data_IF_230129155988
#
_entry.id   IF_230129155988
#
_cell.length_a   1.000
_cell.length_b   1.000
_cell.length_c   1.000
_cell.angle_alpha   90.00
_cell.angle_beta   90.00
_cell.angle_gamma   90.00
#
_symmetry.space_group_name_H-M   'P 1'
#
loop_
_entity.id
_entity.type
_entity.pdbx_description
1 polymer ?
#
# COMPACT_ATOMS: atom_id res chain seq x y z
N UNK A 1 -17.99 -31.46 42.74
CA UNK A 1 -16.30 -30.88 42.65
C UNK A 1 -15.56 -30.64 41.41
N UNK A 2 -14.88 -31.85 40.76
CA UNK A 2 -14.32 -32.11 40.25
C UNK A 2 -14.52 -31.32 39.04
N UNK A 3 -15.76 -31.16 38.14
CA UNK A 3 -16.51 -30.30 36.71
C UNK A 3 -16.12 -29.29 37.26
N UNK A 4 -16.73 -28.76 38.27
CA UNK A 4 -16.68 -27.31 38.60
C UNK A 4 -15.57 -27.24 38.34
N UNK A 5 -14.19 -27.30 39.04
CA UNK A 5 -12.75 -27.21 38.79
C UNK A 5 -12.13 -27.24 37.50
N UNK A 6 -12.49 -28.01 36.66
CA UNK A 6 -12.45 -28.30 35.20
C UNK A 6 -12.87 -27.23 34.53
N UNK A 7 -14.34 -26.84 34.64
CA UNK A 7 -15.02 -25.79 34.00
C UNK A 7 -14.34 -24.42 34.76
N UNK A 8 -13.92 -23.75 35.48
CA UNK A 8 -13.46 -22.90 36.23
C UNK A 8 -11.83 -22.86 35.81
N UNK A 9 -10.75 -23.69 35.08
CA UNK A 9 -10.16 -23.97 34.50
C UNK A 9 -9.69 -23.63 33.06
N UNK A 10 -11.11 -24.17 32.21
CA UNK A 10 -11.48 -23.91 31.14
C UNK A 10 -11.18 -21.98 30.75
N UNK A 11 -12.21 -21.71 31.52
CA UNK A 11 -12.94 -20.24 31.67
C UNK A 11 -11.04 -19.56 32.14
N UNK A 12 -10.55 -20.07 33.00
CA UNK A 12 -9.51 -19.18 33.06
C UNK A 12 -8.59 -19.18 32.18
N UNK A 13 -8.09 -20.04 31.29
CA UNK A 13 -7.47 -20.77 30.16
C UNK A 13 -8.07 -19.60 29.13
N UNK A 14 -9.50 -20.17 28.84
CA UNK A 14 -9.71 -18.85 27.96
C UNK A 14 -9.89 -17.45 27.59
N UNK A 15 -9.39 -17.18 28.96
CA UNK A 15 -9.60 -15.20 29.15
C UNK A 15 -7.89 -15.16 29.18
N UNK A 16 -7.09 -16.24 29.32
CA UNK A 16 -5.61 -16.16 29.53
C UNK A 16 -5.68 -15.91 27.54
N UNK A 17 -5.96 -17.20 26.82
CA UNK A 17 -6.30 -16.74 25.65
C UNK A 17 -6.24 -16.02 24.96
N UNK A 18 -7.61 -14.78 25.16
CA UNK A 18 -8.31 -13.83 24.64
C UNK A 18 -7.17 -12.92 24.80
N UNK A 19 -6.52 -12.63 26.43
CA UNK A 19 -5.81 -11.61 26.46
C UNK A 19 -4.31 -11.52 26.05
N UNK A 20 -3.98 -12.80 25.53
CA UNK A 20 -2.84 -12.67 24.49
C UNK A 20 -3.01 -12.68 23.14
N UNK A 21 -4.47 -12.64 22.59
CA UNK A 21 -5.18 -12.12 21.19
C UNK A 21 -5.15 -10.71 21.16
N UNK A 22 -4.87 -9.88 22.49
CA UNK A 22 -4.60 -8.41 22.53
C UNK A 22 -3.54 -7.65 21.86
N UNK A 23 -2.85 -8.60 21.35
CA UNK A 23 -1.02 -8.18 20.58
C UNK A 23 -1.30 -6.88 19.90
N UNK A 24 -0.83 -5.97 20.93
CA UNK A 24 -0.52 -4.43 20.84
C UNK A 24 -0.88 -3.97 19.08
N UNK A 25 -1.76 -3.63 19.57
CA UNK A 25 -2.10 -2.29 18.32
C UNK A 25 -1.27 -0.95 18.88
N UNK A 26 -0.52 -0.61 18.38
CA UNK A 26 0.10 0.80 18.82
C UNK A 26 -0.30 2.03 17.87
N UNK A 27 -1.38 2.46 18.32
CA UNK A 27 -2.59 3.66 17.77
C UNK A 27 -0.82 4.17 17.55
N UNK A 28 -0.85 5.04 16.24
CA UNK A 28 0.23 5.65 15.79
C UNK A 28 -0.19 6.79 15.24
N UNK A 29 -0.24 7.87 15.93
CA UNK A 29 -0.89 9.18 15.62
C UNK A 29 0.00 10.38 14.55
N UNK A 30 -0.64 10.68 14.03
CA UNK A 30 0.21 11.75 13.45
C UNK A 30 -0.29 13.43 14.07
N UNK A 31 1.25 14.10 13.89
CA UNK A 31 0.76 15.65 14.27
C UNK A 31 0.30 16.30 12.67
N UNK A 32 -0.54 17.06 12.57
CA UNK A 32 -0.63 17.91 11.74
C UNK A 32 -0.67 19.12 11.96
N UNK A 33 -0.04 20.41 11.85
CA UNK A 33 -0.57 21.66 12.67
C UNK A 33 -0.95 21.65 14.32
N UNK A 34 -0.19 20.85 14.97
CA UNK A 34 -0.13 20.96 16.08
C UNK A 34 -1.99 19.50 16.94
N UNK A 35 -2.24 19.59 15.87
CA UNK A 35 -3.47 18.48 16.02
C UNK A 35 -3.32 16.88 15.78
N UNK A 36 -3.60 16.18 16.63
CA UNK A 36 -3.21 15.12 16.58
C UNK A 36 -4.30 13.98 15.48
N UNK A 37 -3.72 13.74 14.45
CA UNK A 37 -4.99 12.62 13.91
C UNK A 37 -4.95 11.15 14.13
N UNK A 38 -5.72 10.26 14.58
CA UNK A 38 -5.47 8.78 14.61
C UNK A 38 -5.13 8.16 12.93
N UNK A 39 -4.25 7.27 12.99
CA UNK A 39 -3.49 7.55 11.56
C UNK A 39 -3.81 5.66 11.71
N UNK A 40 -4.40 5.05 11.07
CA UNK A 40 -4.12 3.59 10.29
C UNK A 40 -3.15 3.76 9.78
N UNK A 41 -1.84 4.20 10.14
CA UNK A 41 -0.46 3.59 9.05
C UNK A 41 -1.65 2.44 8.77
N UNK A 42 -1.19 2.40 7.00
CA UNK A 42 -1.03 1.05 6.23
C UNK A 42 0.26 0.22 7.21
N UNK A 43 0.40 -0.99 7.38
CA UNK A 43 1.12 -1.41 8.53
C UNK A 43 2.70 -1.56 7.77
N UNK A 44 3.63 -0.72 8.07
CA UNK A 44 4.60 -0.59 7.82
C UNK A 44 5.39 0.34 7.75
N UNK A 45 4.22 1.88 7.61
CA UNK A 45 4.90 3.15 7.30
C UNK A 45 5.55 3.70 8.93
N UNK A 46 6.74 4.84 8.60
CA UNK A 46 7.38 5.10 9.49
C UNK A 46 7.27 7.02 8.99
N UNK A 47 6.83 7.66 9.84
CA UNK A 47 6.79 9.06 9.95
C UNK A 47 8.87 9.30 9.89
N UNK A 48 9.02 10.22 8.76
CA UNK A 48 9.88 11.06 8.66
C UNK A 48 10.35 12.46 9.18
N UNK A 49 9.40 13.49 8.41
CA UNK A 49 8.97 14.94 8.74
C UNK A 49 7.40 14.50 8.06
N UNK A 50 7.12 16.37 8.11
CA UNK A 50 5.46 16.97 7.78
C UNK A 50 5.67 16.23 6.15
N UNK A 51 5.00 15.78 5.98
CA UNK A 51 4.39 15.13 4.28
C UNK A 51 5.28 14.31 4.00
N UNK A 52 6.41 13.44 4.71
CA UNK A 52 7.05 12.59 4.34
C UNK A 52 7.14 11.28 5.01
N UNK A 53 6.32 10.34 4.57
CA UNK A 53 7.03 9.05 5.38
C UNK A 53 7.75 8.18 4.47
N UNK A 54 8.20 6.73 4.71
CA UNK A 54 8.40 6.22 4.23
C UNK A 54 7.76 5.08 4.73
N UNK A 55 8.47 3.36 3.93
CA UNK A 55 8.10 2.02 4.45
C UNK A 55 9.17 1.76 5.44
N UNK A 56 8.99 1.06 6.67
CA UNK A 56 9.89 0.04 7.20
C UNK A 56 10.75 -0.35 6.91
N UNK A 57 10.52 -1.38 6.15
CA UNK A 57 10.85 -2.30 5.30
C UNK A 57 10.70 -2.07 3.65
N UNK A 58 11.69 -2.90 2.96
CA UNK A 58 11.69 -2.52 1.04
C UNK A 58 10.21 -3.22 0.45
N UNK A 59 10.08 -2.92 -0.40
CA UNK A 59 8.97 -3.48 -1.46
C UNK A 59 8.85 -5.07 -1.24
N UNK A 60 8.21 -5.50 -1.03
CA UNK A 60 8.05 -7.01 -1.35
C UNK A 60 7.66 -7.64 -2.58
N UNK A 61 7.97 -8.63 -3.08
CA UNK A 61 7.42 -9.25 -4.37
C UNK A 61 6.16 -9.32 -4.28
N UNK A 62 4.98 -9.26 -3.20
CA UNK A 62 3.59 -9.85 -3.37
C UNK A 62 3.47 -8.31 -3.62
N UNK A 63 4.02 -7.15 -2.52
CA UNK A 63 3.76 -5.38 -2.74
C UNK A 63 3.76 -5.01 -4.45
N UNK A 64 4.57 -5.33 -5.00
CA UNK A 64 4.66 -5.17 -6.41
C UNK A 64 3.94 -5.85 -7.43
N UNK A 65 3.93 -7.29 -6.93
CA UNK A 65 2.20 -8.21 -7.52
C UNK A 65 1.10 -7.29 -7.69
N UNK A 66 0.57 -7.02 -6.46
CA UNK A 66 0.00 -5.91 -6.63
C UNK A 66 -0.87 -4.87 -7.29
N UNK A 67 0.50 -3.95 -7.59
CA UNK A 67 0.68 -3.13 -8.36
C UNK A 67 0.20 -3.39 -9.66
N UNK A 68 1.31 -4.59 -10.16
CA UNK A 68 1.01 -4.95 -11.42
C UNK A 68 -0.60 -5.53 -11.84
N UNK A 69 -0.83 -6.19 -10.67
CA UNK A 69 -2.36 -6.44 -11.19
C UNK A 69 -3.47 -5.53 -11.11
N UNK A 70 -3.15 -4.58 -10.32
CA UNK A 70 -4.30 -3.33 -10.33
C UNK A 70 -3.59 -2.49 -11.95
N UNK A 71 -2.61 -2.56 -12.43
CA UNK A 71 -2.01 -2.06 -13.55
C UNK A 71 -2.94 -3.09 -14.83
N UNK A 72 -2.88 -3.91 -14.47
CA UNK A 72 -3.52 -5.03 -15.66
C UNK A 72 -4.83 -4.89 -15.46
N UNK A 73 -5.86 -4.79 -14.38
CA UNK A 73 -6.88 -4.50 -14.14
C UNK A 73 -7.49 -3.00 -14.81
N UNK A 74 -6.93 -2.15 -14.82
CA UNK A 74 -6.78 -1.09 -15.45
C UNK A 74 -6.74 -0.76 -16.44
N UNK A 75 -5.76 -0.90 -17.05
CA UNK A 75 -5.04 -0.27 -18.34
C UNK A 75 -5.13 -1.58 -19.66
N UNK A 76 -5.30 -3.17 -19.09
CA UNK A 76 -5.16 -4.28 -19.88
C UNK A 76 -3.95 -4.61 -20.35
N UNK A 77 -3.53 -5.73 -20.04
CA UNK A 77 -2.28 -6.91 -19.84
C UNK A 77 -1.40 -6.27 -21.68
N UNK A 78 -2.19 -5.75 -22.65
CA UNK A 78 -1.53 -5.18 -23.49
C UNK A 78 -0.99 -3.76 -23.96
N UNK A 79 -1.57 -3.39 -22.80
CA UNK A 79 -1.60 -1.76 -23.01
C UNK A 79 0.12 -1.76 -22.44
N UNK A 80 0.46 -0.29 -22.64
CA UNK A 80 1.65 0.68 -22.19
C UNK A 80 2.28 0.38 -21.26
N UNK A 81 1.07 0.72 -20.56
CA UNK A 81 1.37 0.85 -18.85
C UNK A 81 1.65 -0.36 -18.16
N UNK A 82 0.83 -1.08 -18.78
CA UNK A 82 1.48 -2.84 -18.10
C UNK A 82 2.69 -3.13 -18.50
N UNK A 83 3.25 -2.80 -19.60
CA UNK A 83 4.26 -3.96 -20.65
C UNK A 83 5.75 -3.08 -19.64
N UNK A 84 5.09 -1.92 -19.31
CA UNK A 84 6.57 -0.75 -18.62
C UNK A 84 6.96 -1.33 -17.02
N UNK A 85 6.25 -2.01 -16.59
CA UNK A 85 6.09 -2.17 -15.20
C UNK A 85 6.50 -4.21 -15.04
N UNK A 86 6.50 -4.71 -16.25
CA UNK A 86 6.98 -5.66 -16.49
C UNK A 86 8.82 -6.19 -15.68
N UNK A 87 9.22 -7.36 -14.77
CA UNK A 87 9.88 -7.65 -14.25
C UNK A 87 10.90 -8.41 -15.39
N UNK A 88 12.39 -8.13 -15.05
CA UNK A 88 13.05 -7.86 -16.50
C UNK A 88 13.70 -10.07 -15.50
N UNK A 89 13.25 -10.50 -15.60
CA UNK A 89 13.53 -12.00 -15.01
C UNK A 89 15.37 -12.62 -15.82
N UNK A 90 16.24 -11.52 -16.83
CA UNK A 90 17.42 -12.29 -16.68
C UNK A 90 18.37 -11.46 -15.96
N UNK A 91 18.20 -11.15 -14.90
CA UNK A 91 18.97 -9.92 -14.43
C UNK A 91 19.59 -11.56 -13.13
N UNK A 92 18.95 -12.57 -13.34
CA UNK A 92 19.32 -13.75 -12.89
C UNK A 92 20.44 -14.31 -13.41
N UNK A 93 20.41 -14.45 -14.48
CA UNK A 93 21.13 -15.34 -15.60
C UNK A 93 22.54 -15.23 -15.82
N UNK A 94 22.90 -14.55 -14.64
CA UNK A 94 24.46 -14.18 -14.45
C UNK A 94 25.35 -14.56 -13.19
N UNK A 95 24.35 -15.01 -12.13
CA UNK A 95 24.13 -14.72 -10.43
C UNK A 95 24.81 -16.21 -10.14
N UNK A 96 25.51 -15.98 -9.07
CA UNK A 96 25.44 -17.30 -8.23
C UNK A 96 24.42 -18.06 -8.11
N UNK A 97 23.60 -16.85 -7.56
CA UNK A 97 22.04 -17.43 -7.15
C UNK A 97 21.12 -17.97 -7.95
N UNK A 98 21.74 -18.00 -8.92
CA UNK A 98 20.69 -18.61 -10.37
C UNK A 98 19.91 -19.65 -10.29
N UNK A 99 21.27 -20.72 -9.82
CA UNK A 99 20.62 -22.07 -9.04
C UNK A 99 19.69 -22.36 -7.78
N UNK A 100 19.54 -21.26 -6.89
CA UNK A 100 18.44 -21.21 -5.89
C UNK A 100 17.44 -20.42 -5.51
N UNK A 101 17.48 -18.71 -5.71
CA UNK A 101 16.09 -18.11 -6.67
C UNK A 101 15.58 -18.70 -8.22
N UNK A 102 16.40 -19.27 -9.17
CA UNK A 102 15.87 -19.57 -10.02
C UNK A 102 15.39 -18.22 -10.87
N UNK A 103 14.01 -18.82 -11.83
CA UNK A 103 13.43 -17.57 -12.95
C UNK A 103 11.77 -17.38 -12.08
N UNK A 104 11.90 -17.89 -10.48
CA UNK A 104 10.62 -17.77 -10.10
C UNK A 104 10.94 -16.95 -8.59
N UNK A 105 11.29 -16.42 -8.45
CA UNK A 105 12.29 -15.56 -7.16
C UNK A 105 10.67 -14.77 -6.87
N UNK A 106 10.66 -14.06 -7.96
CA UNK A 106 9.24 -12.94 -8.09
C UNK A 106 8.02 -13.39 -8.46
N UNK A 107 8.10 -14.31 -8.44
CA UNK A 107 6.57 -15.42 -8.66
C UNK A 107 6.28 -16.33 -7.94
N UNK A 108 7.15 -16.84 -6.89
CA UNK A 108 6.82 -17.79 -5.96
C UNK A 108 6.57 -17.50 -4.97
N UNK A 109 5.58 -18.32 -4.41
CA UNK A 109 4.76 -17.88 -2.82
C UNK A 109 5.54 -17.69 -2.15
N UNK A 110 6.73 -18.74 -2.03
CA UNK A 110 7.50 -18.89 -0.65
C UNK A 110 8.41 -17.32 -0.66
N UNK A 111 8.24 -16.42 -1.52
CA UNK A 111 9.35 -15.63 -1.94
C UNK A 111 8.63 -13.99 -1.73
N UNK A 112 6.99 -14.22 -1.63
CA UNK A 112 6.00 -13.12 -1.94
C UNK A 112 6.53 -12.14 -0.66
N UNK A 113 7.13 -12.78 0.55
CA UNK A 113 7.38 -11.52 1.35
C UNK A 113 9.00 -10.59 1.18
N UNK A 114 10.08 -11.38 0.69
CA UNK A 114 11.36 -11.02 0.13
C UNK A 114 10.97 -10.03 -0.75
N UNK A 115 12.08 -8.81 -0.61
CA UNK A 115 12.44 -7.59 -1.46
C UNK A 115 12.04 -8.07 -2.79
N UNK A 116 11.32 -6.73 -3.70
CA UNK A 116 11.33 -7.22 -4.97
C UNK A 116 12.90 -6.55 -5.75
N UNK A 117 13.18 -7.29 -6.94
CA UNK A 117 14.59 -6.91 -7.38
C UNK A 117 14.43 -7.52 -9.04
N UNK A 118 15.30 -6.51 -9.40
CA UNK A 118 15.34 -6.25 -11.29
C UNK A 118 14.66 -5.26 -11.37
N UNK A 119 14.12 -4.46 -10.93
CA UNK A 119 13.20 -3.07 -11.09
C UNK A 119 14.44 -2.06 -11.44
N UNK A 120 13.78 -1.31 -12.53
CA UNK A 120 14.63 0.13 -12.87
C UNK A 120 13.62 1.01 -12.06
N UNK A 121 14.78 1.88 -12.17
CA UNK A 121 14.69 3.08 -11.28
C UNK A 121 12.89 4.17 -11.90
N UNK A 122 13.15 3.66 -13.11
CA UNK A 122 11.60 4.00 -13.78
C UNK A 122 10.51 3.57 -12.98
N UNK A 123 10.65 1.97 -12.68
CA UNK A 123 9.84 1.03 -12.35
C UNK A 123 9.84 1.27 -11.12
N UNK A 124 10.66 1.59 -10.09
CA UNK A 124 10.53 2.13 -8.31
C UNK A 124 9.80 3.32 -8.50
N UNK A 125 9.64 4.21 -9.42
CA UNK A 125 9.01 5.61 -9.28
C UNK A 125 7.76 5.32 -9.96
N UNK A 126 7.55 4.72 -10.62
CA UNK A 126 6.05 4.15 -10.90
C UNK A 126 5.52 3.56 -9.82
N UNK A 127 5.94 2.41 -9.17
CA UNK A 127 5.14 2.02 -7.56
C UNK A 127 5.31 2.79 -6.78
N UNK A 128 6.09 3.60 -6.54
CA UNK A 128 5.73 4.84 -5.28
C UNK A 128 4.91 5.43 -5.58
N UNK A 129 4.87 5.99 -7.20
CA UNK A 129 3.62 7.20 -7.01
C UNK A 129 1.79 6.59 -7.07
N UNK A 130 1.91 4.84 -7.19
CA UNK A 130 1.14 4.20 -7.25
C UNK A 130 0.77 3.64 -5.49
N UNK A 131 1.59 3.88 -4.71
CA UNK A 131 1.71 3.27 -3.36
C UNK A 131 0.60 4.55 -2.80
N UNK A 132 1.49 5.69 -3.14
CA UNK A 132 1.07 7.20 -2.56
C UNK A 132 -0.37 7.11 -3.18
N UNK A 133 -0.56 7.28 -4.48
CA UNK A 133 -2.12 7.43 -4.73
C UNK A 133 -3.33 6.15 -3.71
N UNK A 134 -2.67 5.15 -3.80
CA UNK A 134 -3.46 3.65 -2.81
C UNK A 134 -3.40 4.57 -1.25
N UNK A 135 -2.55 4.55 -0.56
CA UNK A 135 -2.78 5.41 0.62
C UNK A 135 -3.40 6.36 0.56
N UNK A 136 -3.38 7.38 -0.50
CA UNK A 136 -4.31 8.82 -0.23
C UNK A 136 -5.98 8.30 -0.61
N UNK A 137 -5.82 6.91 -1.26
CA UNK A 137 -7.53 6.68 -1.15
C UNK A 137 -7.91 5.80 -0.62
N UNK A 138 -7.03 5.26 0.61
CA UNK A 138 -7.84 4.81 1.80
C UNK A 138 -7.87 6.08 2.53
N UNK A 139 -7.05 7.00 2.63
CA UNK A 139 -7.33 8.38 3.79
C UNK A 139 -8.57 8.87 3.35
N UNK A 140 -8.88 9.06 2.02
CA UNK A 140 -10.62 9.88 1.62
C UNK A 140 -11.39 8.82 1.39
N UNK A 141 -11.65 7.37 1.24
CA UNK A 141 -12.76 6.72 1.84
C UNK A 141 -12.71 6.59 3.40
N UNK A 142 -11.51 6.58 4.39
CA UNK A 142 -12.09 6.77 5.96
C UNK A 142 -12.37 8.09 6.27
N UNK A 143 -12.44 9.19 5.07
CA UNK A 143 -12.58 10.06 5.72
C UNK A 143 -13.95 10.21 5.51
N UNK A 144 -14.72 9.74 4.88
CA UNK A 144 -16.16 9.54 3.88
C UNK A 144 -16.24 10.53 2.80
N UNK A 145 -15.12 10.75 1.75
CA UNK A 145 -14.69 12.00 1.19
C UNK A 145 -15.19 11.42 -0.29
N UNK A 146 -14.84 9.99 -0.13
CA UNK A 146 -15.07 9.45 -1.72
C UNK A 146 -15.60 7.97 -1.02
N UNK A 147 -16.36 7.57 -2.11
CA UNK A 147 -16.95 5.66 -2.32
C UNK A 147 -15.85 5.13 -2.04
N UNK A 148 -15.91 3.53 -1.41
CA UNK A 148 -15.35 2.58 -1.02
C UNK A 148 -15.01 2.06 -2.00
N UNK A 149 -16.30 1.89 -3.19
CA UNK A 149 -16.25 0.90 -4.30
C UNK A 149 -16.98 1.24 -5.49
N UNK A 150 -15.91 1.65 -6.43
CA UNK A 150 -16.46 2.23 -7.70
C UNK A 150 -16.20 1.02 -9.17
N UNK A 151 -16.58 0.79 -9.92
CA UNK A 151 -15.99 0.05 -11.58
C UNK A 151 -15.03 0.71 -11.58
N UNK A 152 -13.81 -0.18 -11.43
CA UNK A 152 -12.41 0.05 -12.11
C UNK A 152 -12.88 0.27 -13.59
N UNK A 153 -12.29 1.43 -14.04
CA UNK A 153 -11.52 0.95 -15.84
C UNK A 153 -10.61 1.94 -15.88
N UNK A 154 -10.28 2.12 -17.32
CA UNK A 154 -9.36 3.12 -17.74
C UNK A 154 -9.67 4.25 -17.61
N UNK A 155 -11.44 4.95 -17.87
CA UNK A 155 -11.73 5.74 -17.64
C UNK A 155 -11.86 6.15 -16.18
N UNK A 156 -12.33 5.40 -15.33
CA UNK A 156 -12.65 5.49 -13.96
C UNK A 156 -11.87 4.87 -12.92
N UNK A 157 -10.65 5.50 -12.97
CA UNK A 157 -9.93 5.10 -11.61
C UNK A 157 -9.23 5.87 -10.46
N UNK A 158 -8.89 6.01 -9.41
CA UNK A 158 -8.25 7.12 -8.66
C UNK A 158 -6.85 7.30 -8.19
N UNK A 159 -6.94 8.55 -8.99
CA UNK A 159 -5.80 9.20 -8.74
C UNK A 159 -5.65 10.56 -8.06
N UNK A 160 -4.64 11.00 -7.36
CA UNK A 160 -4.53 12.35 -6.44
C UNK A 160 -5.18 13.22 -7.81
N UNK A 161 -3.98 13.44 -8.55
CA UNK A 161 -4.37 14.50 -9.78
C UNK A 161 -5.76 14.38 -10.05
N UNK A 162 -6.66 13.29 -10.56
CA UNK A 162 -7.87 12.85 -11.34
C UNK A 162 -8.67 13.57 -10.00
N UNK A 163 -9.14 13.45 -8.78
CA UNK A 163 -9.65 14.04 -7.58
C UNK A 163 -9.17 15.61 -7.59
N UNK A 164 -7.98 16.03 -7.60
CA UNK A 164 -8.23 17.80 -7.64
C UNK A 164 -8.65 18.16 -8.81
N UNK A 165 -8.52 17.42 -10.54
CA UNK A 165 -8.25 18.00 -11.13
C UNK A 165 -9.79 18.35 -11.94
N UNK A 166 -10.73 16.76 -11.70
CA UNK A 166 -11.78 16.31 -12.15
C UNK A 166 -13.34 16.12 -10.99
N UNK A 167 -14.54 15.71 -11.58
CA UNK A 167 -15.36 15.87 -10.68
C UNK A 167 -15.26 13.98 -11.28
N UNK A 168 -15.38 12.77 -10.78
CA UNK A 168 -16.49 11.58 -10.86
C UNK A 168 -17.22 11.45 -9.66
N UNK A 169 -17.84 10.02 -10.59
CA UNK A 169 -19.05 10.07 -9.38
C UNK A 169 -18.59 8.85 -7.82
N UNK A 170 -17.69 8.96 -7.71
CA UNK A 170 -17.23 8.20 -6.76
C UNK A 170 -16.66 9.38 -5.74
N UNK A 171 -16.76 10.50 -6.10
CA UNK A 171 -16.31 11.54 -4.76
C UNK A 171 -17.92 11.93 -4.70
N UNK A 172 -18.16 12.10 -2.77
CA UNK A 172 -19.00 12.46 -2.48
C UNK A 172 -19.01 13.65 -1.55
N UNK A 173 -17.86 14.31 -1.61
CA UNK A 173 -17.22 15.71 -0.97
C UNK A 173 -15.73 16.14 -1.51
N UNK A 174 -15.74 17.17 -1.89
CA UNK A 174 -14.40 18.04 -2.52
C UNK A 174 -13.82 18.59 -1.27
N UNK A 175 -13.28 17.80 -1.23
CA UNK A 175 -12.23 18.55 0.49
C UNK A 175 -10.71 18.57 -0.51
N UNK A 176 -10.27 19.93 0.01
CA UNK A 176 -8.66 20.32 -0.34
C UNK A 176 -7.92 19.34 1.09
N UNK A 177 -7.07 18.04 0.60
CA UNK A 177 -6.78 17.39 1.58
C UNK A 177 -5.16 17.51 1.74
N UNK A 178 -4.90 17.78 0.37
CA UNK A 178 -3.93 18.06 0.35
C UNK A 178 -3.31 19.51 0.95
N UNK A 179 -2.04 18.79 1.75
CA UNK A 179 -0.82 19.91 1.96
C UNK A 179 -0.44 20.70 0.99
N UNK A 180 -0.06 21.97 0.88
CA UNK A 180 0.51 22.55 0.12
C UNK A 180 1.85 22.29 -0.84
N UNK A 181 2.58 21.71 0.22
CA UNK A 181 3.60 21.38 0.20
C UNK A 181 4.04 19.91 -1.29
N UNK A 182 2.92 19.47 -0.95
CA UNK A 182 2.68 18.36 -2.46
C UNK A 182 1.97 18.96 -3.45
N UNK A 183 1.28 19.97 -3.53
CA UNK A 183 1.12 20.67 -5.04
C UNK A 183 2.02 21.39 -5.19
N UNK A 184 2.92 21.50 -4.83
CA UNK A 184 4.03 22.26 -5.04
C UNK A 184 5.25 21.74 -5.77
N UNK A 185 4.97 20.35 -5.15
CA UNK A 185 6.31 19.21 -5.69
C UNK A 185 5.70 18.81 -6.89
N UNK A 186 4.36 18.22 -7.29
CA UNK A 186 3.36 17.70 -8.38
C UNK A 186 2.87 19.17 -9.45
N UNK A 187 3.62 20.52 -9.32
CA UNK A 187 3.69 21.38 -9.95
C UNK A 187 5.28 21.65 -10.55
N UNK A 188 5.77 21.07 -10.10
CA UNK A 188 7.38 21.33 -10.50
C UNK A 188 7.57 20.38 -11.40
N UNK A 189 7.16 19.15 -11.15
CA UNK A 189 7.28 17.86 -11.77
C UNK A 189 6.48 17.74 -13.07
N UNK A 190 5.66 18.46 -13.42
CA UNK A 190 5.03 18.46 -14.44
C UNK A 190 4.55 19.56 -15.09
N UNK A 191 6.25 20.33 -14.49
CA UNK A 191 6.71 21.33 -15.86
C UNK A 191 6.01 22.74 -15.91
N UNK A 192 4.83 23.13 -14.76
CA UNK A 192 4.77 24.62 -14.74
C UNK A 192 4.99 25.53 -13.85
#
# INVERSE_FOLDING_TARGET
>A
PLATITKMIYRIFLFFLFSLTSSCDSERYLIIDGQQYEFITGPGLIFIQDNLYADETEATNLMYLEFMDWTQEIFGENSDEFKKIQIDKSVWDNTKFSIEFGKDYFTHPDYGDYPVVGISLEQANLYSEWRTNRVAQLILIKKGLIKNEFTYSKDNYFTIDRYLNSDFDWIITKEDILVTEYKKYRQKVNGN
#
